data_IF_665330536179
#
_entry.id   IF_665330536179
#
_cell.length_a   1.000
_cell.length_b   1.000
_cell.length_c   1.000
_cell.angle_alpha   90.00
_cell.angle_beta   90.00
_cell.angle_gamma   90.00
#
_symmetry.space_group_name_H-M   'P 1'
#
loop_
_entity.id
_entity.type
_entity.pdbx_description
1 polymer ?
#
# COMPACT_ATOMS: atom_id res chain seq x y z
N UNK A 1 -43.73 3.80 -2.37
CA UNK A 1 -43.77 2.68 -2.71
C UNK A 1 -42.03 2.18 -3.16
N UNK A 2 -41.77 1.32 -2.74
CA UNK A 2 -40.53 1.14 -3.14
C UNK A 2 -40.09 -0.41 -3.33
N UNK A 3 -39.48 -0.78 -4.13
CA UNK A 3 -39.30 -1.86 -5.05
C UNK A 3 -38.23 -3.12 -4.69
N UNK A 4 -38.49 -4.22 -4.32
CA UNK A 4 -37.96 -5.20 -3.05
C UNK A 4 -37.83 -6.27 -4.12
N UNK A 5 -36.68 -7.16 -4.18
CA UNK A 5 -36.44 -8.26 -5.09
C UNK A 5 -36.75 -9.28 -3.81
N UNK A 6 -37.44 -10.68 -3.47
CA UNK A 6 -37.72 -11.78 -3.30
C UNK A 6 -36.66 -12.38 -3.44
N UNK A 7 -36.18 -12.96 -2.18
CA UNK A 7 -34.67 -13.32 -1.75
C UNK A 7 -35.15 -15.26 -1.96
N UNK A 8 -36.27 -15.30 -0.83
CA UNK A 8 -37.00 -17.15 -0.69
C UNK A 8 -37.96 -16.94 -0.29
N UNK A 9 -38.57 -18.23 -0.72
CA UNK A 9 -40.10 -18.30 -1.04
C UNK A 9 -39.85 -19.93 0.15
N UNK A 10 -40.62 -19.81 1.59
CA UNK A 10 -40.85 -20.80 2.33
C UNK A 10 -42.32 -21.09 2.18
N UNK A 11 -42.53 -22.09 1.44
CA UNK A 11 -43.99 -22.24 1.31
C UNK A 11 -44.51 -22.90 3.06
N UNK A 12 -43.73 -24.16 3.20
CA UNK A 12 -44.16 -24.72 4.21
C UNK A 12 -44.32 -23.98 5.40
N UNK A 13 -43.60 -22.72 5.97
CA UNK A 13 -43.07 -21.55 6.79
C UNK A 13 -44.12 -20.59 6.66
N UNK A 14 -44.87 -20.41 5.11
CA UNK A 14 -45.39 -19.52 4.68
C UNK A 14 -44.37 -18.08 5.41
N UNK A 15 -43.40 -17.99 4.75
CA UNK A 15 -42.74 -17.03 5.04
C UNK A 15 -41.55 -16.06 3.67
N UNK A 16 -41.75 -15.09 3.50
CA UNK A 16 -41.02 -14.24 2.40
C UNK A 16 -40.12 -13.70 2.71
N UNK A 17 -38.36 -13.90 2.41
CA UNK A 17 -38.05 -13.07 2.45
C UNK A 17 -37.46 -12.12 1.44
N UNK A 18 -37.55 -10.76 1.61
CA UNK A 18 -37.39 -9.73 1.01
C UNK A 18 -36.40 -8.99 0.89
N UNK A 19 -35.19 -8.46 -0.12
CA UNK A 19 -34.20 -7.48 0.28
C UNK A 19 -34.11 -6.62 -0.62
N UNK A 20 -34.39 -5.19 0.02
CA UNK A 20 -34.20 -4.06 -0.76
C UNK A 20 -32.96 -3.40 -1.42
N UNK A 21 -31.88 -4.34 -0.24
CA UNK A 21 -30.50 -3.88 -0.87
C UNK A 21 -30.16 -4.53 -2.78
N UNK A 22 -30.84 -5.74 -2.78
CA UNK A 22 -30.80 -6.33 -4.52
C UNK A 22 -31.51 -5.49 -5.34
N UNK A 23 -32.38 -4.34 -5.34
CA UNK A 23 -32.69 -3.61 -6.28
C UNK A 23 -31.97 -2.42 -6.67
N UNK A 24 -31.14 -2.39 -6.16
CA UNK A 24 -29.80 -1.43 -5.96
C UNK A 24 -28.59 -2.36 -6.78
N UNK A 25 -28.00 -2.06 -7.99
CA UNK A 25 -26.74 -2.75 -8.30
C UNK A 25 -25.63 -2.24 -7.49
N UNK A 26 -25.35 -3.33 -7.15
CA UNK A 26 -23.98 -3.06 -6.48
C UNK A 26 -23.21 -2.16 -6.48
N UNK A 27 -23.19 -1.16 -5.45
CA UNK A 27 -22.10 0.28 -6.04
C UNK A 27 -20.83 -1.00 -6.05
N UNK A 28 -20.36 -1.96 -5.41
CA UNK A 28 -18.45 -2.63 -5.83
C UNK A 28 -18.73 -3.09 -7.36
N UNK A 29 -19.82 -3.92 -7.79
CA UNK A 29 -19.65 -4.15 -8.97
C UNK A 29 -19.89 -3.19 -10.18
N UNK A 30 -20.11 -2.16 -9.91
CA UNK A 30 -20.21 -0.82 -10.77
C UNK A 30 -18.95 -0.91 -10.39
N UNK A 31 -18.15 -0.88 -9.09
CA UNK A 31 -16.72 -0.07 -9.15
C UNK A 31 -15.41 -1.13 -9.74
N UNK A 32 -15.91 -2.05 -9.73
CA UNK A 32 -15.01 -3.21 -9.99
C UNK A 32 -15.16 -3.12 -11.97
N UNK A 33 -16.48 -2.32 -12.60
CA UNK A 33 -16.62 -2.46 -14.14
C UNK A 33 -15.76 -1.04 -14.49
N UNK A 34 -15.74 -0.34 -13.76
CA UNK A 34 -15.55 1.30 -14.14
C UNK A 34 -13.98 1.19 -13.97
N UNK A 35 -13.47 0.61 -12.35
CA UNK A 35 -12.17 0.29 -12.28
C UNK A 35 -11.32 -0.39 -11.92
N UNK A 36 -11.19 -1.84 -13.14
CA UNK A 36 -10.73 -2.93 -13.09
C UNK A 36 -9.67 -2.84 -12.02
N UNK A 37 -9.05 -3.82 -11.43
CA UNK A 37 -7.55 -4.19 -10.81
C UNK A 37 -6.56 -4.10 -11.40
N UNK A 38 -5.58 -2.92 -11.04
CA UNK A 38 -4.36 -2.37 -11.77
C UNK A 38 -4.71 -0.97 -12.12
N UNK A 39 -6.34 -0.40 -12.24
CA UNK A 39 -6.61 1.25 -12.38
C UNK A 39 -5.45 2.14 -11.65
N UNK A 40 -5.34 2.98 -11.92
CA UNK A 40 -5.35 3.83 -11.11
C UNK A 40 -6.04 5.19 -10.54
N UNK A 41 -6.74 5.65 -9.50
CA UNK A 41 -7.67 6.15 -9.53
C UNK A 41 -7.24 7.38 -8.32
N UNK A 42 -7.63 8.56 -8.39
CA UNK A 42 -7.91 9.75 -7.74
C UNK A 42 -8.91 9.65 -6.51
N UNK A 43 -8.18 9.43 -5.27
CA UNK A 43 -9.14 9.22 -3.75
C UNK A 43 -8.69 10.07 -3.54
N UNK A 44 -9.54 10.55 -2.11
CA UNK A 44 -9.30 11.43 -1.17
C UNK A 44 -9.96 10.80 0.44
N UNK A 45 -8.51 10.89 1.28
CA UNK A 45 -8.30 10.60 2.73
C UNK A 45 -9.49 10.79 3.68
N UNK A 46 -10.26 10.16 4.02
CA UNK A 46 -11.24 10.83 4.54
C UNK A 46 -11.49 9.97 6.11
N UNK A 47 -10.62 8.99 6.70
CA UNK A 47 -10.47 8.63 7.92
C UNK A 47 -8.99 7.92 7.94
N UNK A 48 -8.47 7.99 8.87
CA UNK A 48 -7.09 7.11 9.29
C UNK A 48 -6.79 6.73 10.86
N UNK A 49 -6.35 5.25 10.70
CA UNK A 49 -5.91 4.68 11.91
C UNK A 49 -4.56 4.83 11.80
N UNK A 50 -3.98 3.68 12.79
CA UNK A 50 -2.19 3.62 13.12
C UNK A 50 -1.70 2.89 11.97
N UNK A 51 -2.58 2.14 11.33
CA UNK A 51 -1.90 1.22 10.37
C UNK A 51 -2.75 1.14 9.47
N UNK A 52 -3.37 2.00 8.62
CA UNK A 52 -4.61 2.50 7.50
C UNK A 52 -4.64 3.73 7.65
N UNK A 53 -5.39 3.94 6.20
CA UNK A 53 -5.84 4.56 5.65
C UNK A 53 -6.98 4.27 4.97
N UNK A 54 -8.38 5.18 5.02
CA UNK A 54 -9.35 4.85 4.54
C UNK A 54 -10.03 6.26 3.73
N UNK A 55 -9.72 5.77 2.45
CA UNK A 55 -10.06 6.98 1.08
C UNK A 55 -10.88 6.66 0.33
N UNK A 56 -11.74 7.59 0.32
CA UNK A 56 -13.51 7.65 -0.52
C UNK A 56 -13.22 7.93 -2.30
N UNK A 57 -13.65 7.04 -2.83
CA UNK A 57 -13.87 7.67 -4.19
C UNK A 57 -14.77 8.35 -4.60
N UNK A 58 -14.43 9.30 -4.79
CA UNK A 58 -15.68 10.68 -4.76
C UNK A 58 -16.71 9.94 -6.26
N UNK A 59 -16.65 9.25 -7.30
CA UNK A 59 -17.58 9.25 -7.81
C UNK A 59 -18.49 7.81 -7.51
N UNK A 60 -18.13 7.14 -6.52
CA UNK A 60 -19.26 6.39 -6.37
C UNK A 60 -19.47 6.18 -4.93
N UNK A 61 -19.11 7.29 -3.96
CA UNK A 61 -19.26 7.02 -2.71
C UNK A 61 -19.11 6.20 -1.83
N UNK A 62 -17.78 5.03 -2.26
CA UNK A 62 -17.13 4.15 -2.15
C UNK A 62 -15.96 4.48 -0.83
N UNK A 63 -15.74 3.90 0.36
CA UNK A 63 -14.55 3.72 1.21
C UNK A 63 -13.56 2.88 0.53
N UNK A 64 -12.13 2.94 0.08
CA UNK A 64 -11.27 1.97 0.14
C UNK A 64 -10.50 1.81 0.70
N UNK A 65 -9.90 0.96 1.19
CA UNK A 65 -8.88 0.09 2.73
C UNK A 65 -7.16 0.72 1.79
N UNK A 66 -6.22 1.36 2.95
CA UNK A 66 -4.95 1.37 2.10
C UNK A 66 -4.38 0.98 3.57
N UNK A 67 -4.05 0.26 3.38
CA UNK A 67 -2.77 -0.61 4.46
C UNK A 67 -1.07 0.12 4.47
N UNK A 68 -0.83 0.35 5.74
CA UNK A 68 0.47 1.33 5.38
C UNK A 68 1.76 0.47 4.75
N UNK A 69 1.84 -0.99 4.82
CA UNK A 69 2.64 -1.46 3.74
C UNK A 69 2.11 -1.38 2.31
N UNK A 70 1.09 -1.18 2.07
CA UNK A 70 1.06 -0.40 0.42
C UNK A 70 1.20 0.70 0.47
N UNK A 71 1.74 1.67 1.55
CA UNK A 71 1.84 2.78 1.06
C UNK A 71 3.18 2.93 0.46
N UNK A 72 4.35 2.74 1.12
CA UNK A 72 5.88 3.03 0.85
C UNK A 72 6.29 1.28 0.52
N UNK A 73 7.46 1.46 0.19
CA UNK A 73 8.27 0.58 -0.46
C UNK A 73 9.35 0.60 0.65
N UNK A 74 9.40 1.75 1.40
CA UNK A 74 10.47 2.06 2.55
C UNK A 74 9.52 0.87 3.93
N UNK A 75 10.72 0.57 4.68
CA UNK A 75 9.61 -0.28 6.08
C UNK A 75 9.52 0.88 6.96
N UNK A 76 8.84 1.86 6.82
CA UNK A 76 8.60 3.12 7.62
C UNK A 76 7.22 3.54 7.27
N UNK A 77 6.36 2.38 7.15
CA UNK A 77 5.01 2.59 6.31
C UNK A 77 4.16 3.43 7.57
N UNK A 78 4.54 3.26 8.59
CA UNK A 78 3.72 3.78 9.88
C UNK A 78 4.04 5.28 9.96
N UNK A 79 5.07 5.80 9.69
CA UNK A 79 6.00 7.34 9.61
C UNK A 79 5.35 7.88 8.53
N UNK A 80 5.38 6.75 7.05
CA UNK A 80 4.72 7.79 5.93
C UNK A 80 3.51 7.92 6.37
N UNK A 81 2.68 7.57 6.99
CA UNK A 81 1.38 7.33 7.27
C UNK A 81 0.93 8.80 8.33
N UNK A 82 1.90 9.22 9.01
CA UNK A 82 1.48 10.68 9.32
C UNK A 82 1.26 11.52 8.31
N UNK A 83 2.48 11.96 7.69
CA UNK A 83 2.21 12.51 6.19
C UNK A 83 1.10 12.97 5.73
N UNK A 84 0.23 11.57 5.65
CA UNK A 84 -1.10 11.99 5.08
C UNK A 84 -2.31 12.82 5.94
N UNK A 85 -2.55 13.61 5.54
CA UNK A 85 -4.15 14.11 7.15
C UNK A 85 -5.44 13.83 5.71
N UNK A 86 -6.60 14.45 6.66
CA UNK A 86 -7.64 13.76 6.36
C UNK A 86 -8.12 15.43 5.34
N UNK A 87 -8.77 15.06 4.52
CA UNK A 87 -9.26 15.67 3.08
C UNK A 87 -7.74 15.81 1.45
N UNK A 88 -6.75 14.91 2.38
CA UNK A 88 -5.69 14.86 1.16
C UNK A 88 -5.93 14.15 0.10
N UNK A 89 -5.50 14.25 -1.26
CA UNK A 89 -6.28 14.05 -2.81
C UNK A 89 -4.79 13.25 -2.39
N UNK A 90 -4.93 11.58 -3.00
CA UNK A 90 -3.78 10.99 -3.35
C UNK A 90 -4.92 9.80 -4.98
N UNK A 91 -3.16 9.70 -5.24
CA UNK A 91 -4.02 9.10 -6.42
C UNK A 91 -3.10 7.49 -6.06
N UNK A 92 -4.22 6.19 -6.16
CA UNK A 92 -4.11 4.84 -5.29
C UNK A 92 -3.87 3.72 -6.81
N UNK A 93 -3.67 2.68 -6.66
CA UNK A 93 -3.54 1.90 -7.67
C UNK A 93 -5.29 0.64 -7.39
N UNK A 94 -5.70 0.47 -8.03
CA UNK A 94 -6.58 -1.35 -7.27
C UNK A 94 -5.85 -2.22 -6.86
N UNK A 95 -5.77 -2.84 -6.13
CA UNK A 95 -5.37 -3.92 -5.90
C UNK A 95 -6.02 -5.10 -5.70
N UNK A 96 -7.46 -5.73 -5.17
CA UNK A 96 -7.89 -5.97 -4.96
C UNK A 96 -9.44 -5.29 -4.41
N UNK A 97 -10.55 -6.18 -5.41
CA UNK A 97 -11.72 -5.86 -5.06
C UNK A 97 -12.87 -6.57 -4.76
N UNK A 98 -13.33 -7.11 -3.16
CA UNK A 98 -14.14 -8.19 -3.08
C UNK A 98 -15.37 -7.42 -2.92
N UNK A 99 -16.57 -7.95 -3.83
CA UNK A 99 -17.52 -7.16 -4.26
C UNK A 99 -18.33 -8.35 -2.51
N UNK A 100 -18.39 -9.45 -2.33
CA UNK A 100 -18.60 -10.25 -1.43
C UNK A 100 -18.94 -9.64 0.19
N UNK A 101 -17.24 -8.85 0.23
CA UNK A 101 -16.86 -8.43 1.69
C UNK A 101 -17.33 -6.97 1.82
N UNK A 102 -17.39 -6.61 0.62
CA UNK A 102 -17.98 -5.36 0.26
C UNK A 102 -16.22 -4.36 0.84
N UNK A 103 -15.17 -4.81 0.28
CA UNK A 103 -14.02 -4.32 0.29
C UNK A 103 -13.14 -3.97 -0.99
N UNK A 104 -12.76 -2.64 -0.82
CA UNK A 104 -11.71 -2.86 -2.30
C UNK A 104 -10.64 -2.13 -1.59
N UNK A 105 -9.50 -3.01 -1.93
CA UNK A 105 -7.93 -2.39 -1.35
C UNK A 105 -7.26 -2.22 -2.37
N UNK A 106 -6.48 -1.00 -2.03
CA UNK A 106 -5.78 0.24 -2.91
C UNK A 106 -4.07 0.39 -2.23
N UNK A 107 -3.35 0.37 -3.34
CA UNK A 107 -1.89 0.91 -2.70
C UNK A 107 -1.50 1.89 -3.49
N UNK A 108 -0.94 2.55 -2.72
CA UNK A 108 -0.02 3.77 -3.22
C UNK A 108 1.56 3.93 -3.93
N UNK A 109 2.30 3.03 -2.99
CA UNK A 109 3.50 1.80 -3.27
C UNK A 109 3.79 1.48 -4.83
N UNK A 110 2.60 1.64 -5.43
CA UNK A 110 2.41 0.46 -6.88
C UNK A 110 2.26 1.65 -7.79
N UNK A 111 1.83 2.95 -7.17
CA UNK A 111 2.08 4.01 -8.63
C UNK A 111 3.38 4.98 -8.45
N UNK A 112 4.24 4.45 -7.63
CA UNK A 112 5.64 4.99 -7.77
C UNK A 112 6.33 4.07 -8.26
N UNK A 113 7.65 4.53 -8.85
CA UNK A 113 8.57 3.66 -9.48
C UNK A 113 9.47 2.95 -8.03
N UNK A 114 9.17 1.24 -8.45
CA UNK A 114 9.64 0.76 -7.40
C UNK A 114 11.86 0.54 -7.20
N UNK A 115 11.85 1.51 -6.20
CA UNK A 115 13.51 1.92 -5.64
C UNK A 115 14.32 0.12 -5.92
N UNK A 116 13.34 -1.08 -6.17
CA UNK A 116 14.37 -2.49 -6.53
C UNK A 116 14.32 -2.58 -7.84
N UNK A 117 13.50 -1.52 -8.70
CA UNK A 117 14.04 -1.87 -10.55
C UNK A 117 15.47 -1.44 -10.60
N UNK A 118 15.95 -0.09 -9.81
CA UNK A 118 17.39 0.51 -9.55
C UNK A 118 18.40 -0.66 -9.55
N UNK A 119 17.76 -2.42 -8.97
CA UNK A 119 18.61 -3.26 -9.13
C UNK A 119 18.41 -4.35 -10.39
N UNK A 120 17.79 -3.90 -11.30
CA UNK A 120 17.54 -5.05 -12.09
C UNK A 120 18.73 -4.81 -13.31
N UNK A 121 19.22 -4.12 -13.05
CA UNK A 121 19.94 -4.08 -14.06
C UNK A 121 21.79 -4.37 -13.70
N UNK A 122 21.65 -4.18 -12.01
CA UNK A 122 22.88 -4.91 -11.44
C UNK A 122 23.26 -6.45 -11.05
N UNK A 123 24.42 -6.54 -10.97
CA UNK A 123 25.22 -8.06 -11.03
C UNK A 123 25.25 -8.38 -9.95
N UNK A 124 25.42 -9.34 -9.33
CA UNK A 124 26.04 -9.93 -8.12
C UNK A 124 27.49 -10.11 -8.32
N UNK A 125 28.41 -9.47 -7.40
CA UNK A 125 29.69 -8.55 -7.32
C UNK A 125 30.23 -7.54 -8.12
N UNK A 126 29.09 -6.56 -8.19
CA UNK A 126 29.09 -5.78 -8.95
C UNK A 126 29.77 -4.45 -7.98
N UNK A 127 30.91 -3.66 -8.56
CA UNK A 127 31.12 -2.18 -7.32
C UNK A 127 29.65 -1.36 -7.61
N UNK A 128 29.03 -0.63 -6.49
CA UNK A 128 28.72 0.90 -6.50
C UNK A 128 28.99 1.04 -5.51
N UNK A 129 29.15 2.88 -6.09
CA UNK A 129 28.96 3.49 -5.53
C UNK A 129 27.89 4.00 -3.88
N UNK A 130 28.31 4.16 -2.99
CA UNK A 130 27.25 4.51 -1.72
C UNK A 130 27.29 5.49 -1.24
N UNK A 131 25.92 6.33 -0.60
CA UNK A 131 26.66 7.81 0.32
C UNK A 131 26.37 7.09 1.69
N UNK A 132 26.86 7.25 2.72
CA UNK A 132 26.89 7.00 4.30
C UNK A 132 25.90 7.86 4.70
N UNK A 133 24.61 7.46 5.04
CA UNK A 133 23.75 8.15 5.72
C UNK A 133 23.69 8.12 7.30
N UNK A 134 24.58 7.29 7.94
CA UNK A 134 24.17 6.84 9.82
C UNK A 134 25.33 5.72 9.51
N UNK A 135 25.79 6.09 10.66
CA UNK A 135 26.89 5.17 11.08
C UNK A 135 26.29 4.53 12.81
N UNK A 136 26.21 3.26 12.93
CA UNK A 136 25.81 2.35 13.92
C UNK A 136 26.99 1.12 14.46
N UNK A 137 26.94 1.13 15.89
CA UNK A 137 27.72 0.04 16.50
C UNK A 137 27.92 -0.97 15.77
N UNK A 138 26.81 -1.31 15.02
CA UNK A 138 26.26 -2.64 14.26
C UNK A 138 26.81 -2.48 12.81
N UNK A 139 26.87 -1.37 12.50
CA UNK A 139 27.27 -1.50 11.19
C UNK A 139 27.06 -0.30 10.45
N UNK A 140 26.91 0.06 9.13
CA UNK A 140 26.67 1.56 8.29
C UNK A 140 25.35 1.61 7.55
N UNK A 141 24.56 2.84 7.66
CA UNK A 141 23.49 2.71 6.73
C UNK A 141 23.81 3.42 5.92
N UNK A 142 23.51 2.72 4.53
CA UNK A 142 23.95 3.49 3.54
C UNK A 142 23.00 3.61 2.05
N UNK A 143 23.09 4.70 1.35
CA UNK A 143 22.04 4.94 0.08
C UNK A 143 23.53 5.04 -1.04
N UNK A 144 22.93 3.69 -1.69
CA UNK A 144 23.66 4.17 -3.65
C UNK A 144 22.99 5.05 -4.20
N UNK A 145 23.62 5.35 -4.71
CA UNK A 145 23.82 7.18 -5.79
C UNK A 145 22.45 6.65 -6.53
N UNK A 146 21.42 7.50 -6.70
CA UNK A 146 20.46 7.07 -7.56
C UNK A 146 19.29 6.29 -7.13
N UNK A 147 19.60 5.66 -5.41
CA UNK A 147 18.28 4.73 -5.05
C UNK A 147 17.84 5.45 -3.73
N UNK A 148 16.31 5.19 -3.25
CA UNK A 148 16.30 6.30 -2.16
C UNK A 148 16.21 5.24 -1.00
N UNK A 149 16.15 3.84 -1.28
CA UNK A 149 16.30 3.31 -0.16
C UNK A 149 17.95 3.30 0.81
N UNK A 150 17.91 2.86 1.91
CA UNK A 150 18.93 2.92 2.62
C UNK A 150 19.11 1.12 2.92
N UNK A 151 20.58 1.14 3.05
CA UNK A 151 21.11 -0.65 3.38
C UNK A 151 21.52 -0.55 4.47
N UNK A 152 21.76 -1.79 5.28
CA UNK A 152 22.28 -1.95 6.56
C UNK A 152 23.68 -3.31 6.17
N UNK A 153 25.05 -1.96 6.00
CA UNK A 153 26.52 -3.05 5.82
C UNK A 153 26.61 -3.28 7.72
N UNK A 154 26.49 -4.58 7.82
CA UNK A 154 26.88 -5.28 8.80
C UNK A 154 28.43 -4.69 9.08
N UNK A 155 28.95 -4.62 10.76
CA UNK A 155 29.93 -4.31 10.93
C UNK A 155 31.25 -5.65 10.49
N UNK A 156 31.16 -6.84 10.24
CA UNK A 156 31.69 -7.98 9.75
C UNK A 156 31.75 -7.83 8.45
N UNK A 157 31.12 -6.90 7.52
CA UNK A 157 31.16 -6.79 5.93
C UNK A 157 31.97 -5.12 5.47
N UNK A 158 32.62 -4.77 6.65
CA UNK A 158 32.85 -3.38 6.49
C UNK A 158 34.41 -3.45 5.94
N UNK A 159 35.20 -4.24 6.93
CA UNK A 159 36.47 -5.06 6.46
C UNK A 159 36.96 -6.10 6.48
N UNK A 160 37.91 -6.79 5.94
CA UNK A 160 38.80 -7.79 5.97
C UNK A 160 38.99 -8.47 7.46
N UNK A 161 39.17 -7.75 8.46
CA UNK A 161 39.93 -7.66 9.51
C UNK A 161 39.00 -7.03 10.24
N UNK A 162 38.93 -7.45 11.50
CA UNK A 162 37.76 -6.99 13.06
C UNK A 162 38.41 -6.18 13.60
N UNK A 163 39.57 -5.33 13.43
CA UNK A 163 40.47 -4.14 14.20
C UNK A 163 40.06 -2.78 13.28
N UNK A 164 39.76 -3.47 11.96
CA UNK A 164 39.78 -2.17 10.83
C UNK A 164 37.57 -2.30 10.26
N UNK A 165 37.06 -2.87 11.14
CA UNK A 165 36.01 -2.78 11.14
C UNK A 165 35.20 -1.96 11.65
N UNK A 166 35.27 -0.85 12.08
CA UNK A 166 35.40 0.18 12.79
C UNK A 166 34.24 1.26 11.92
N UNK A 167 32.62 1.61 12.49
CA UNK A 167 31.91 2.08 11.96
C UNK A 167 32.30 3.61 11.67
N UNK A 168 32.88 4.20 12.80
CA UNK A 168 33.44 5.57 13.22
C UNK A 168 34.52 6.04 12.14
N UNK A 169 35.75 5.36 11.46
CA UNK A 169 36.51 5.56 10.57
C UNK A 169 35.53 6.35 9.09
N UNK A 170 34.27 5.94 9.14
CA UNK A 170 33.50 6.37 7.91
C UNK A 170 32.49 8.01 8.67
N UNK A 171 32.56 8.17 9.29
CA UNK A 171 31.70 9.79 9.89
C UNK A 171 32.04 10.93 9.26
#
# INVERSE_FOLDING_TARGET
EIDCVITEIDKEKRRIAISYKLTKENPYVVFEKKYPVGAIIETQVVNKNEYSLFVSVKDLDLDAFLHCNDLTYLNNGEEELKKYNINDKIKVKVLEIKVDDQKIRVGLRQTQPDPFDWFKDKKVNQIITVKIISTDNKGLIVRPEGCEMDFNIKKSQIAISSSDARPSRFT
#
